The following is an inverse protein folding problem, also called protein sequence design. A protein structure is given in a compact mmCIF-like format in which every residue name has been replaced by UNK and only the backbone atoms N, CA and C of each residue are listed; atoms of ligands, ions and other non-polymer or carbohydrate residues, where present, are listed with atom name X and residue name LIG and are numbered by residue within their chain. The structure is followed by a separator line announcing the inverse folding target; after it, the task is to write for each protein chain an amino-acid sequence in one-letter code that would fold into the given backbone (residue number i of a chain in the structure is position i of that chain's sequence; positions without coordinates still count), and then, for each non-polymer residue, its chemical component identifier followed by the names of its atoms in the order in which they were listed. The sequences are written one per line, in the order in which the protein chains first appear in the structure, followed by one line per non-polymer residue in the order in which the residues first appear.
data_IF_224614561239
#
_entry.id   IF_224614561239
#
_cell.length_a   1.000
_cell.length_b   1.000
_cell.length_c   1.000
_cell.angle_alpha   90.00
_cell.angle_beta   90.00
_cell.angle_gamma   90.00
#
_symmetry.space_group_name_H-M   'P 1'
#
loop_
_entity.id
_entity.type
_entity.pdbx_description
1 polymer ?
2 non-polymer ?
3 water ?
#
# COMPACT_ATOMS: atom_id res chain seq x y z
N UNK A 20 20.74 -21.61 -12.49
CA UNK A 20 19.48 -22.27 -12.14
C UNK A 20 19.50 -22.73 -10.65
N UNK A 21 19.23 -21.78 -9.74
CA UNK A 21 19.27 -21.98 -8.28
C UNK A 21 17.99 -22.64 -7.70
N UNK A 22 18.02 -22.93 -6.39
CA UNK A 22 16.96 -23.59 -5.62
C UNK A 22 17.07 -23.15 -4.13
N UNK A 23 16.00 -23.37 -3.31
CA UNK A 23 16.00 -23.04 -1.88
C UNK A 23 14.92 -23.75 -1.06
N UNK A 24 15.28 -24.10 0.17
CA UNK A 24 14.46 -24.80 1.15
C UNK A 24 13.88 -23.83 2.18
N UNK A 25 12.58 -23.95 2.42
CA UNK A 25 11.81 -23.17 3.37
C UNK A 25 10.96 -24.20 4.09
N UNK A 26 11.23 -24.40 5.39
CA UNK A 26 10.53 -25.31 6.27
C UNK A 26 10.34 -26.68 5.62
N UNK A 27 11.47 -27.27 5.21
CA UNK A 27 11.54 -28.58 4.55
C UNK A 27 11.32 -28.56 3.06
N UNK A 28 10.24 -27.92 2.61
CA UNK A 28 9.90 -27.85 1.20
C UNK A 28 10.94 -27.12 0.36
N UNK A 29 11.14 -27.60 -0.87
CA UNK A 29 12.12 -27.04 -1.78
C UNK A 29 11.46 -26.25 -2.92
N UNK A 30 11.95 -25.04 -3.14
CA UNK A 30 11.42 -24.17 -4.18
C UNK A 30 12.51 -23.82 -5.19
N UNK A 31 12.16 -23.89 -6.47
CA UNK A 31 13.11 -23.59 -7.53
C UNK A 31 12.89 -22.17 -8.05
N UNK A 32 13.96 -21.38 -8.02
CA UNK A 32 13.92 -19.99 -8.44
C UNK A 32 13.85 -19.77 -9.95
N UNK A 33 12.91 -18.92 -10.37
CA UNK A 33 12.76 -18.60 -11.77
C UNK A 33 13.38 -17.25 -12.09
N UNK A 34 13.06 -16.25 -11.27
CA UNK A 34 13.57 -14.90 -11.46
C UNK A 34 13.47 -14.04 -10.21
N UNK A 35 14.19 -12.92 -10.22
CA UNK A 35 14.16 -11.97 -9.13
C UNK A 35 13.29 -10.79 -9.57
N UNK A 36 12.38 -10.38 -8.69
CA UNK A 36 11.47 -9.25 -8.95
C UNK A 36 11.79 -8.07 -8.05
N UNK A 37 12.26 -8.35 -6.85
CA UNK A 37 12.60 -7.32 -5.87
C UNK A 37 14.05 -7.19 -5.49
N UNK A 38 14.42 -5.94 -5.23
CA UNK A 38 15.74 -5.58 -4.81
C UNK A 38 15.52 -4.72 -3.59
N UNK A 39 16.18 -5.06 -2.50
CA UNK A 39 16.04 -4.32 -1.26
C UNK A 39 17.45 -4.12 -0.75
N UNK A 40 17.65 -3.17 0.15
CA UNK A 40 19.00 -2.95 0.64
C UNK A 40 19.43 -4.25 1.26
N UNK A 41 18.50 -4.87 1.99
CA UNK A 41 18.76 -6.16 2.61
C UNK A 41 17.78 -7.24 2.14
N UNK A 42 16.87 -6.90 1.24
CA UNK A 42 15.88 -7.88 0.80
C UNK A 42 15.72 -8.08 -0.69
N UNK A 43 15.32 -9.29 -1.04
CA UNK A 43 15.12 -9.67 -2.42
C UNK A 43 13.82 -10.47 -2.55
N UNK A 44 13.18 -10.36 -3.70
CA UNK A 44 11.93 -11.09 -3.98
C UNK A 44 12.16 -12.03 -5.16
N UNK A 45 11.89 -13.31 -4.96
CA UNK A 45 12.10 -14.29 -6.00
C UNK A 45 10.85 -15.01 -6.45
N UNK A 46 10.68 -15.13 -7.77
CA UNK A 46 9.54 -15.83 -8.31
C UNK A 46 10.00 -17.28 -8.25
N UNK A 47 9.24 -18.11 -7.54
CA UNK A 47 9.62 -19.51 -7.37
C UNK A 47 8.49 -20.49 -7.62
N UNK A 48 8.87 -21.73 -7.88
CA UNK A 48 7.93 -22.79 -8.15
C UNK A 48 8.13 -23.92 -7.16
N UNK A 49 7.04 -24.48 -6.66
CA UNK A 49 7.13 -25.57 -5.71
C UNK A 49 7.27 -26.89 -6.44
N UNK A 50 7.25 -27.98 -5.70
CA UNK A 50 7.41 -29.32 -6.26
C UNK A 50 6.32 -29.67 -7.27
N UNK A 51 5.10 -29.23 -7.00
CA UNK A 51 3.95 -29.50 -7.86
C UNK A 51 3.84 -28.49 -9.00
N UNK A 52 4.80 -27.59 -9.08
CA UNK A 52 4.87 -26.56 -10.13
C UNK A 52 4.09 -25.30 -9.87
N UNK A 53 3.56 -25.14 -8.67
CA UNK A 53 2.81 -23.94 -8.31
C UNK A 53 3.72 -22.74 -8.18
N UNK A 54 3.21 -21.56 -8.49
CA UNK A 54 4.01 -20.34 -8.42
C UNK A 54 3.82 -19.57 -7.13
N UNK A 55 4.92 -19.07 -6.59
CA UNK A 55 4.92 -18.32 -5.33
C UNK A 55 5.99 -17.24 -5.42
N UNK A 56 5.94 -16.30 -4.46
CA UNK A 56 6.94 -15.27 -4.32
C UNK A 56 7.59 -15.49 -2.96
N UNK A 57 8.92 -15.59 -2.94
CA UNK A 57 9.66 -15.74 -1.70
C UNK A 57 10.38 -14.42 -1.44
N UNK A 58 10.17 -13.83 -0.24
CA UNK A 58 10.89 -12.63 0.19
C UNK A 58 12.04 -13.12 1.05
N UNK A 59 13.27 -12.79 0.64
CA UNK A 59 14.44 -13.13 1.40
C UNK A 59 14.95 -11.84 2.06
N UNK A 60 14.92 -11.78 3.39
CA UNK A 60 15.41 -10.64 4.17
C UNK A 60 16.73 -11.09 4.78
N UNK A 61 17.82 -10.34 4.56
CA UNK A 61 19.13 -10.65 5.14
C UNK A 61 19.26 -9.91 6.49
N UNK A 62 19.42 -10.68 7.57
CA UNK A 62 19.54 -10.14 8.91
C UNK A 62 20.95 -10.04 9.45
N UNK A 63 21.95 -10.32 8.62
CA UNK A 63 23.32 -10.32 9.11
C UNK A 63 23.67 -8.98 9.72
N UNK A 64 23.17 -7.88 9.18
CA UNK A 64 23.52 -6.61 9.79
C UNK A 64 22.31 -5.77 10.17
N UNK A 65 21.63 -6.16 11.23
CA UNK A 65 20.46 -5.43 11.71
C UNK A 65 20.42 -5.31 13.23
N UNK A 66 19.98 -4.16 13.73
CA UNK A 66 19.87 -3.91 15.16
C UNK A 66 18.59 -4.48 15.74
N UNK A 67 18.52 -4.49 17.07
CA UNK A 67 17.35 -5.01 17.77
C UNK A 67 16.04 -4.32 17.45
N UNK A 68 16.07 -3.01 17.30
CA UNK A 68 14.83 -2.30 16.99
C UNK A 68 14.32 -2.76 15.64
N UNK A 69 15.22 -2.92 14.68
CA UNK A 69 14.85 -3.37 13.35
C UNK A 69 14.31 -4.79 13.33
N UNK A 70 14.93 -5.67 14.11
CA UNK A 70 14.50 -7.06 14.18
C UNK A 70 13.11 -7.15 14.72
N UNK A 71 12.93 -6.59 15.90
CA UNK A 71 11.63 -6.60 16.55
C UNK A 71 10.51 -6.08 15.65
N UNK A 72 10.84 -5.17 14.74
CA UNK A 72 9.86 -4.63 13.80
C UNK A 72 9.44 -5.67 12.77
N UNK A 73 10.41 -6.42 12.27
CA UNK A 73 10.19 -7.49 11.30
C UNK A 73 9.41 -8.65 11.94
N UNK A 74 9.67 -8.90 13.23
CA UNK A 74 9.01 -9.92 14.03
C UNK A 74 7.53 -9.53 14.19
N UNK A 75 7.29 -8.24 14.39
CA UNK A 75 5.97 -7.68 14.57
C UNK A 75 5.19 -7.63 13.26
N UNK A 76 5.87 -7.24 12.18
CA UNK A 76 5.23 -7.17 10.89
C UNK A 76 4.76 -8.56 10.49
N UNK A 77 5.61 -9.56 10.72
CA UNK A 77 5.28 -10.94 10.41
C UNK A 77 4.14 -11.47 11.26
N UNK A 78 4.13 -11.13 12.54
CA UNK A 78 3.07 -11.60 13.42
C UNK A 78 1.71 -11.07 12.97
N UNK A 79 1.66 -9.80 12.63
CA UNK A 79 0.43 -9.18 12.16
C UNK A 79 0.00 -9.74 10.82
N UNK A 80 0.99 -9.99 9.95
CA UNK A 80 0.71 -10.54 8.64
C UNK A 80 0.01 -11.88 8.83
N UNK A 81 0.53 -12.69 9.74
CA UNK A 81 -0.06 -13.99 10.04
C UNK A 81 -1.46 -13.88 10.67
N UNK A 82 -1.66 -12.94 11.62
CA UNK A 82 -2.94 -12.79 12.33
C UNK A 82 -4.08 -12.32 11.44
N UNK A 83 -3.82 -11.33 10.56
CA UNK A 83 -4.84 -10.72 9.69
C UNK A 83 -5.15 -11.51 8.40
N UNK A 84 -4.55 -12.69 8.21
CA UNK A 84 -4.76 -13.57 7.05
C UNK A 84 -6.26 -13.94 7.04
N UNK A 85 -6.73 -14.45 8.16
CA UNK A 85 -8.11 -14.91 8.29
C UNK A 85 -9.12 -13.79 8.07
N UNK A 86 -8.81 -12.61 8.56
CA UNK A 86 -9.71 -11.47 8.43
C UNK A 86 -10.05 -10.98 7.02
N UNK A 87 -9.07 -10.96 6.12
CA UNK A 87 -9.37 -10.50 4.76
C UNK A 87 -8.57 -11.15 3.63
N UNK A 88 -9.18 -11.21 2.44
CA UNK A 88 -8.53 -11.74 1.25
C UNK A 88 -7.90 -10.57 0.42
N UNK A 89 -7.96 -9.37 0.97
CA UNK A 89 -7.38 -8.18 0.34
C UNK A 89 -5.97 -7.96 0.87
N UNK A 90 -5.52 -8.88 1.71
CA UNK A 90 -4.20 -8.83 2.31
C UNK A 90 -3.42 -10.00 1.72
N UNK A 91 -2.16 -9.76 1.37
CA UNK A 91 -1.34 -10.78 0.74
C UNK A 91 -1.18 -12.02 1.61
N UNK A 92 -1.24 -13.18 0.98
CA UNK A 92 -1.11 -14.45 1.69
C UNK A 92 0.31 -14.73 2.18
N UNK A 93 0.40 -15.36 3.34
CA UNK A 93 1.66 -15.72 3.96
C UNK A 93 1.57 -17.19 4.31
N UNK A 94 1.85 -18.04 3.33
CA UNK A 94 1.78 -19.49 3.49
C UNK A 94 2.74 -20.09 4.51
N UNK A 95 3.98 -19.59 4.54
CA UNK A 95 4.99 -20.12 5.44
C UNK A 95 6.16 -19.16 5.56
N UNK A 96 7.05 -19.43 6.53
CA UNK A 96 8.23 -18.63 6.78
C UNK A 96 9.27 -19.34 7.63
N UNK A 97 10.54 -18.99 7.41
CA UNK A 97 11.67 -19.54 8.15
C UNK A 97 12.49 -18.34 8.65
N UNK A 98 12.62 -18.25 9.97
CA UNK A 98 13.33 -17.15 10.61
C UNK A 98 14.53 -17.62 11.42
N UNK A 99 15.64 -16.94 11.22
CA UNK A 99 16.87 -17.23 11.93
C UNK A 99 17.57 -15.90 12.13
N UNK A 100 18.62 -15.89 12.93
CA UNK A 100 19.36 -14.67 13.22
C UNK A 100 20.05 -14.16 11.97
N UNK A 101 20.16 -15.01 10.96
CA UNK A 101 20.86 -14.66 9.73
C UNK A 101 19.93 -14.22 8.60
N UNK A 102 18.74 -14.79 8.54
CA UNK A 102 17.83 -14.50 7.45
C UNK A 102 16.37 -14.83 7.68
N UNK A 103 15.51 -14.28 6.82
CA UNK A 103 14.09 -14.55 6.87
C UNK A 103 13.62 -14.96 5.47
N UNK A 104 12.87 -16.04 5.39
CA UNK A 104 12.34 -16.50 4.11
C UNK A 104 10.84 -16.45 4.22
N UNK A 105 10.15 -15.81 3.27
CA UNK A 105 8.70 -15.77 3.40
C UNK A 105 8.02 -16.27 2.13
N UNK A 106 7.31 -17.39 2.22
CA UNK A 106 6.60 -17.87 1.05
C UNK A 106 5.29 -17.10 1.04
N UNK A 107 5.06 -16.36 -0.04
CA UNK A 107 3.87 -15.53 -0.20
C UNK A 107 3.30 -15.65 -1.60
N UNK A 108 2.03 -15.30 -1.76
CA UNK A 108 1.39 -15.39 -3.07
C UNK A 108 2.00 -14.43 -4.10
N UNK A 109 2.09 -14.92 -5.33
CA UNK A 109 2.63 -14.21 -6.47
C UNK A 109 1.58 -13.26 -7.03
N UNK A 110 2.03 -12.13 -7.54
CA UNK A 110 1.18 -11.13 -8.17
C UNK A 110 1.61 -10.86 -9.59
N UNK A 111 0.77 -10.18 -10.36
CA UNK A 111 1.08 -9.85 -11.73
C UNK A 111 2.05 -8.65 -11.82
N UNK A 112 1.68 -7.55 -11.14
CA UNK A 112 2.42 -6.28 -11.09
C UNK A 112 1.98 -5.51 -9.84
N UNK A 113 2.88 -4.67 -9.30
CA UNK A 113 2.55 -3.78 -8.18
C UNK A 113 1.74 -2.62 -8.78
N UNK A 114 0.91 -1.95 -7.99
CA UNK A 114 0.07 -0.85 -8.49
C UNK A 114 0.87 0.36 -9.04
N UNK A 115 2.06 0.67 -8.47
CA UNK A 115 2.89 1.80 -8.93
C UNK A 115 3.42 1.60 -10.35
N UNK A 116 3.92 0.39 -10.63
CA UNK A 116 4.45 0.04 -11.95
C UNK A 116 3.30 -0.04 -12.98
N UNK A 117 2.08 -0.36 -12.52
CA UNK A 117 0.90 -0.42 -13.38
C UNK A 117 0.42 0.98 -13.76
N UNK A 118 0.43 1.94 -12.81
CA UNK A 118 0.00 3.33 -13.03
C UNK A 118 0.96 4.11 -13.94
N UNK A 119 2.27 3.76 -13.88
CA UNK A 119 3.31 4.37 -14.71
C UNK A 119 3.18 3.91 -16.18
N UNK A 120 2.66 2.68 -16.40
CA UNK A 120 2.45 2.08 -17.73
C UNK A 120 1.05 2.42 -18.29
N UNK A 121 -0.03 2.07 -17.55
CA UNK A 121 -1.42 2.33 -17.97
C UNK A 121 -1.74 3.82 -17.99
N UNK A 122 -1.88 4.39 -19.21
CA UNK A 122 -2.20 5.79 -19.46
C UNK A 122 -3.61 6.16 -18.98
N UNK A 123 -4.65 5.62 -19.67
CA UNK A 123 -6.06 5.84 -19.34
C UNK A 123 -6.61 4.67 -18.49
N UNK A 124 -7.05 4.99 -17.26
CA UNK A 124 -7.62 4.02 -16.31
C UNK A 124 -9.15 3.94 -16.52
N UNK A 125 -9.71 2.71 -16.61
CA UNK A 125 -11.14 2.48 -16.77
C UNK A 125 -11.87 2.88 -15.45
N UNK A 126 -13.04 3.58 -15.54
CA UNK A 126 -13.73 4.01 -14.31
C UNK A 126 -14.21 2.88 -13.40
N UNK A 127 -14.56 1.71 -13.99
CA UNK A 127 -15.01 0.52 -13.28
C UNK A 127 -13.83 -0.15 -12.55
N UNK A 128 -12.65 -0.12 -13.19
CA UNK A 128 -11.40 -0.70 -12.69
C UNK A 128 -10.89 0.13 -11.52
N UNK A 129 -11.00 1.47 -11.62
CA UNK A 129 -10.59 2.43 -10.60
C UNK A 129 -11.41 2.23 -9.33
N UNK A 130 -12.74 2.13 -9.48
CA UNK A 130 -13.71 1.91 -8.41
C UNK A 130 -13.49 0.57 -7.75
N UNK A 131 -13.24 -0.50 -8.56
CA UNK A 131 -12.99 -1.82 -8.01
C UNK A 131 -11.70 -1.86 -7.17
N UNK A 132 -10.64 -1.16 -7.62
CA UNK A 132 -9.34 -1.12 -6.94
C UNK A 132 -9.44 -0.36 -5.64
N UNK A 133 -10.21 0.74 -5.65
CA UNK A 133 -10.51 1.61 -4.51
C UNK A 133 -11.23 0.82 -3.41
N UNK A 134 -12.24 0.04 -3.76
CA UNK A 134 -12.94 -0.74 -2.75
C UNK A 134 -11.95 -1.68 -2.09
N UNK A 135 -11.05 -2.25 -2.88
CA UNK A 135 -10.04 -3.17 -2.37
C UNK A 135 -9.08 -2.53 -1.39
N UNK A 136 -8.64 -1.31 -1.70
CA UNK A 136 -7.72 -0.58 -0.83
C UNK A 136 -8.38 -0.29 0.51
N UNK A 137 -9.65 0.12 0.43
CA UNK A 137 -10.48 0.40 1.61
C UNK A 137 -10.68 -0.82 2.51
N UNK A 138 -11.02 -2.00 1.94
CA UNK A 138 -11.23 -3.23 2.73
C UNK A 138 -9.95 -3.64 3.48
N UNK A 139 -8.78 -3.63 2.80
CA UNK A 139 -7.48 -3.97 3.37
C UNK A 139 -7.04 -3.00 4.53
N UNK A 140 -7.06 -1.71 4.23
CA UNK A 140 -6.68 -0.68 5.19
C UNK A 140 -7.63 -0.67 6.38
N UNK A 141 -8.91 -0.88 6.10
CA UNK A 141 -9.91 -0.91 7.15
C UNK A 141 -9.63 -2.06 8.11
N UNK A 142 -9.23 -3.20 7.57
CA UNK A 142 -8.94 -4.38 8.38
C UNK A 142 -7.78 -4.15 9.34
N UNK A 143 -6.73 -3.49 8.88
CA UNK A 143 -5.58 -3.21 9.73
C UNK A 143 -5.96 -2.23 10.84
N UNK A 144 -6.77 -1.23 10.53
CA UNK A 144 -7.19 -0.26 11.52
C UNK A 144 -7.93 -0.96 12.64
N UNK A 145 -8.76 -1.94 12.28
CA UNK A 145 -9.55 -2.64 13.27
C UNK A 145 -8.63 -3.26 14.30
N UNK A 146 -7.44 -3.64 13.85
CA UNK A 146 -6.45 -4.23 14.75
C UNK A 146 -5.52 -3.20 15.35
N UNK A 147 -5.81 -1.92 15.13
CA UNK A 147 -5.03 -0.83 15.68
C UNK A 147 -3.78 -0.41 14.95
N UNK A 148 -3.64 -0.84 13.70
CA UNK A 148 -2.47 -0.49 12.91
C UNK A 148 -2.71 0.60 11.88
N UNK A 149 -1.84 1.59 11.88
CA UNK A 149 -1.91 2.67 10.91
C UNK A 149 -0.66 2.55 10.05
N UNK A 150 -0.83 2.44 8.74
CA UNK A 150 0.31 2.30 7.84
C UNK A 150 1.21 3.52 7.86
N UNK A 151 0.60 4.69 7.84
CA UNK A 151 1.32 5.97 7.87
C UNK A 151 2.26 6.20 6.69
N UNK A 152 2.33 5.24 5.76
CA UNK A 152 3.20 5.36 4.61
C UNK A 152 2.58 4.80 3.34
N UNK A 153 1.26 4.88 3.22
CA UNK A 153 0.59 4.32 2.05
C UNK A 153 0.99 4.92 0.71
N UNK A 154 1.20 4.03 -0.25
CA UNK A 154 1.59 4.39 -1.60
C UNK A 154 1.20 3.27 -2.55
N UNK A 155 1.24 3.52 -3.84
CA UNK A 155 0.84 2.47 -4.80
C UNK A 155 1.69 1.21 -4.65
N UNK A 156 2.96 1.38 -4.34
CA UNK A 156 3.90 0.26 -4.24
C UNK A 156 3.44 -0.79 -3.22
N UNK A 157 2.74 -0.34 -2.18
CA UNK A 157 2.25 -1.21 -1.12
C UNK A 157 1.15 -2.18 -1.57
N UNK A 158 0.57 -1.93 -2.74
CA UNK A 158 -0.52 -2.74 -3.29
C UNK A 158 -0.07 -3.55 -4.50
N UNK A 159 -0.43 -4.84 -4.50
CA UNK A 159 -0.09 -5.79 -5.57
C UNK A 159 -1.35 -6.24 -6.33
N UNK A 160 -1.28 -6.38 -7.65
CA UNK A 160 -2.44 -6.82 -8.40
C UNK A 160 -2.33 -8.33 -8.52
N UNK A 161 -3.29 -9.02 -7.93
CA UNK A 161 -3.35 -10.47 -7.97
C UNK A 161 -4.72 -10.91 -8.49
N UNK A 162 -4.75 -11.66 -9.58
CA UNK A 162 -6.02 -12.12 -10.12
C UNK A 162 -6.98 -10.97 -10.35
N UNK A 163 -6.46 -9.87 -10.91
CA UNK A 163 -7.28 -8.70 -11.17
C UNK A 163 -7.88 -8.18 -9.88
N UNK A 164 -7.12 -8.29 -8.80
CA UNK A 164 -7.55 -7.84 -7.50
C UNK A 164 -6.39 -7.11 -6.82
N UNK A 165 -6.71 -6.18 -5.95
CA UNK A 165 -5.66 -5.44 -5.26
C UNK A 165 -5.48 -5.94 -3.83
N UNK A 166 -4.25 -6.30 -3.51
CA UNK A 166 -3.91 -6.81 -2.19
C UNK A 166 -2.80 -5.96 -1.53
N UNK A 167 -2.94 -5.67 -0.23
CA UNK A 167 -1.94 -4.91 0.55
C UNK A 167 -0.83 -5.87 0.94
N UNK A 168 0.40 -5.53 0.53
CA UNK A 168 1.57 -6.37 0.74
C UNK A 168 2.29 -6.12 2.08
N UNK A 169 2.20 -4.88 2.66
CA UNK A 169 2.84 -4.57 3.94
C UNK A 169 2.04 -3.60 4.83
N UNK A 170 2.35 -3.59 6.13
CA UNK A 170 1.65 -2.75 7.10
C UNK A 170 2.39 -1.52 7.62
N UNK A 171 3.59 -1.28 7.12
CA UNK A 171 4.38 -0.12 7.53
C UNK A 171 5.06 -0.22 8.89
N UNK A 172 5.09 -1.43 9.45
CA UNK A 172 5.73 -1.67 10.73
C UNK A 172 7.22 -1.90 10.53
N UNK A 173 7.56 -2.62 9.47
CA UNK A 173 8.96 -2.92 9.15
C UNK A 173 9.49 -1.99 8.07
N UNK A 174 10.76 -1.62 8.19
CA UNK A 174 11.44 -0.73 7.23
C UNK A 174 11.51 -1.33 5.81
N UNK A 189 14.01 6.71 -5.90
CA UNK A 189 13.97 7.12 -4.51
C UNK A 189 12.53 7.30 -4.00
N UNK A 190 12.37 7.39 -2.68
CA UNK A 190 11.07 7.58 -2.03
C UNK A 190 10.47 8.95 -2.29
N UNK A 191 9.14 9.08 -2.10
CA UNK A 191 8.40 10.32 -2.35
C UNK A 191 7.58 10.85 -1.14
N UNK A 192 7.40 12.18 -1.11
CA UNK A 192 6.59 12.91 -0.12
C UNK A 192 5.18 13.28 -0.66
N UNK A 193 4.85 12.81 -1.89
CA UNK A 193 3.57 13.04 -2.59
C UNK A 193 2.31 12.65 -1.79
N UNK A 194 2.42 11.53 -1.06
CA UNK A 194 1.32 10.91 -0.31
C UNK A 194 1.31 11.29 1.18
N UNK A 195 2.22 12.17 1.61
CA UNK A 195 2.33 12.60 3.01
C UNK A 195 1.19 13.54 3.49
N UNK A 196 0.50 13.18 4.61
CA UNK A 196 -0.58 14.06 5.11
C UNK A 196 -0.06 15.33 5.81
N UNK A 197 -0.84 16.45 5.78
CA UNK A 197 -0.36 17.68 6.42
C UNK A 197 -0.06 17.59 7.92
N UNK A 198 -0.76 16.70 8.64
CA UNK A 198 -0.57 16.54 10.08
C UNK A 198 0.77 15.87 10.46
N UNK A 199 1.43 15.19 9.50
CA UNK A 199 2.73 14.57 9.74
C UNK A 199 3.81 15.64 9.77
N UNK A 200 3.71 16.60 8.84
CA UNK A 200 4.61 17.72 8.65
C UNK A 200 4.43 18.77 9.76
N UNK A 201 3.20 19.08 10.11
CA UNK A 201 2.95 20.06 11.16
C UNK A 201 3.32 19.51 12.53
N UNK A 202 3.38 18.18 12.62
CA UNK A 202 3.72 17.51 13.86
C UNK A 202 5.13 17.85 14.32
N UNK A 203 6.04 17.95 13.37
CA UNK A 203 7.45 18.27 13.62
C UNK A 203 7.64 19.25 14.76
N UNK A 214 -0.10 10.50 19.17
CA UNK A 214 1.20 10.84 18.60
C UNK A 214 1.05 11.75 17.39
N UNK A 215 -0.15 12.29 17.21
CA UNK A 215 -0.47 13.18 16.10
C UNK A 215 -0.76 12.40 14.82
N UNK A 216 -0.75 11.09 14.91
CA UNK A 216 -1.04 10.24 13.77
C UNK A 216 -2.25 9.39 14.11
N UNK A 217 -3.19 9.32 13.18
CA UNK A 217 -4.42 8.58 13.42
C UNK A 217 -4.86 7.80 12.15
N UNK A 218 -5.90 6.90 12.20
CA UNK A 218 -6.40 6.25 10.98
C UNK A 218 -6.60 7.19 9.77
N UNK A 219 -7.06 8.45 10.04
CA UNK A 219 -7.30 9.51 9.06
C UNK A 219 -6.08 9.83 8.20
N UNK A 220 -4.85 9.59 8.74
CA UNK A 220 -3.60 9.82 8.01
C UNK A 220 -3.53 8.92 6.81
N UNK A 221 -4.03 7.66 6.95
CA UNK A 221 -4.10 6.68 5.86
C UNK A 221 -5.17 7.07 4.80
N UNK A 222 -6.25 7.77 5.25
CA UNK A 222 -7.32 8.27 4.37
C UNK A 222 -6.72 9.30 3.37
N UNK A 223 -5.90 10.25 3.84
CA UNK A 223 -5.22 11.25 2.99
C UNK A 223 -4.38 10.57 1.90
N UNK A 224 -3.52 9.59 2.28
CA UNK A 224 -2.66 8.86 1.34
C UNK A 224 -3.50 8.08 0.29
N UNK A 225 -4.56 7.40 0.76
CA UNK A 225 -5.49 6.69 -0.12
C UNK A 225 -6.16 7.67 -1.10
N UNK A 226 -6.46 8.87 -0.60
CA UNK A 226 -7.02 9.96 -1.40
C UNK A 226 -6.04 10.41 -2.47
N UNK A 227 -4.74 10.51 -2.12
CA UNK A 227 -3.66 10.86 -3.07
C UNK A 227 -3.49 9.80 -4.19
N UNK A 228 -3.63 8.49 -3.84
CA UNK A 228 -3.55 7.36 -4.80
C UNK A 228 -4.75 7.45 -5.76
N UNK A 229 -5.97 7.70 -5.22
CA UNK A 229 -7.20 7.82 -5.99
C UNK A 229 -7.17 9.05 -6.89
N UNK A 230 -6.64 10.19 -6.39
CA UNK A 230 -6.50 11.43 -7.17
C UNK A 230 -5.55 11.19 -8.35
N UNK A 231 -4.52 10.35 -8.13
CA UNK A 231 -3.55 9.95 -9.15
C UNK A 231 -4.28 9.08 -10.19
N UNK A 232 -5.03 8.06 -9.72
CA UNK A 232 -5.83 7.18 -10.56
C UNK A 232 -6.94 7.92 -11.33
N UNK A 233 -7.29 9.15 -10.91
CA UNK A 233 -8.33 9.98 -11.50
C UNK A 233 -7.78 11.03 -12.47
N UNK A 234 -6.83 11.88 -12.00
CA UNK A 234 -6.26 13.00 -12.77
C UNK A 234 -4.83 12.77 -13.32
N UNK A 235 -4.33 11.54 -13.20
CA UNK A 235 -3.03 11.12 -13.72
C UNK A 235 -1.80 11.76 -13.11
N UNK A 236 -1.96 12.35 -11.90
CA UNK A 236 -0.90 13.01 -11.15
C UNK A 236 -1.32 13.15 -9.67
N UNK A 237 -0.33 13.22 -8.74
CA UNK A 237 -0.65 13.39 -7.32
C UNK A 237 -1.04 14.87 -7.04
N UNK A 238 -1.84 15.17 -5.99
CA UNK A 238 -2.29 16.57 -5.78
C UNK A 238 -1.22 17.67 -5.78
N UNK A 239 0.00 17.36 -5.37
CA UNK A 239 1.08 18.35 -5.31
C UNK A 239 2.28 17.98 -6.21
N UNK A 240 2.09 17.02 -7.15
CA UNK A 240 3.10 16.51 -8.10
C UNK A 240 3.89 17.60 -8.84
N UNK A 241 3.20 18.68 -9.27
CA UNK A 241 3.75 19.80 -10.03
C UNK A 241 4.86 20.62 -9.31
N UNK A 242 4.92 20.56 -7.96
CA UNK A 242 5.90 21.34 -7.19
C UNK A 242 7.24 20.56 -7.11
N UNK A 243 8.27 21.09 -7.81
CA UNK A 243 9.62 20.49 -7.90
C UNK A 243 10.46 20.70 -6.64
N UNK A 244 10.48 21.93 -6.07
CA UNK A 244 11.22 22.22 -4.84
C UNK A 244 10.54 21.44 -3.71
N UNK A 245 11.26 20.43 -3.18
CA UNK A 245 10.76 19.52 -2.14
C UNK A 245 10.30 20.24 -0.89
N UNK A 246 11.02 21.33 -0.50
CA UNK A 246 10.68 22.20 0.64
C UNK A 246 9.33 22.90 0.35
N UNK A 247 9.17 23.43 -0.88
CA UNK A 247 7.96 24.12 -1.32
C UNK A 247 6.73 23.22 -1.33
N UNK A 248 6.92 21.92 -1.65
CA UNK A 248 5.90 20.86 -1.67
C UNK A 248 5.33 20.70 -0.28
N UNK A 249 6.22 20.52 0.71
CA UNK A 249 5.91 20.36 2.14
C UNK A 249 5.12 21.54 2.66
N UNK A 250 5.47 22.73 2.21
CA UNK A 250 4.74 23.95 2.55
C UNK A 250 3.34 24.00 1.94
N UNK A 251 3.23 23.56 0.69
CA UNK A 251 1.96 23.55 -0.03
C UNK A 251 0.97 22.61 0.68
N UNK A 252 1.40 21.39 0.99
CA UNK A 252 0.54 20.43 1.64
C UNK A 252 0.02 20.94 2.96
N UNK A 253 0.86 21.65 3.70
CA UNK A 253 0.46 22.19 4.99
C UNK A 253 -0.17 23.58 4.91
N UNK A 254 -0.26 24.15 3.71
CA UNK A 254 -0.83 25.49 3.58
C UNK A 254 -2.33 25.51 3.34
N UNK A 255 -3.07 26.12 4.27
CA UNK A 255 -4.52 26.20 4.12
C UNK A 255 -4.90 27.01 2.89
N UNK A 256 -4.15 28.08 2.64
CA UNK A 256 -4.40 28.98 1.51
C UNK A 256 -4.27 28.28 0.17
N UNK A 257 -3.32 27.38 0.05
CA UNK A 257 -3.15 26.66 -1.21
C UNK A 257 -4.42 25.87 -1.43
N UNK A 258 -5.00 25.98 -2.63
CA UNK A 258 -6.20 25.27 -2.99
C UNK A 258 -5.88 24.11 -3.93
N UNK A 259 -6.21 22.87 -3.52
CA UNK A 259 -6.04 21.68 -4.36
C UNK A 259 -7.13 21.78 -5.45
N UNK A 260 -6.72 21.63 -6.72
CA UNK A 260 -7.61 21.67 -7.86
C UNK A 260 -8.34 20.33 -8.04
N UNK A 261 -9.67 20.41 -8.26
CA UNK A 261 -10.54 19.25 -8.52
C UNK A 261 -11.28 19.47 -9.85
N UNK A 262 -10.56 19.32 -11.01
CA UNK A 262 -11.21 19.53 -12.32
C UNK A 262 -12.50 18.73 -12.51
N UNK A 263 -13.51 19.38 -13.12
CA UNK A 263 -14.82 18.81 -13.41
C UNK A 263 -14.70 17.51 -14.19
N UNK A 264 -15.25 16.42 -13.62
CA UNK A 264 -15.23 15.08 -14.22
C UNK A 264 -16.65 14.47 -14.31
N UNK A 265 -16.92 13.50 -15.24
CA UNK A 265 -18.28 12.93 -15.36
C UNK A 265 -18.80 12.21 -14.12
N UNK A 266 -17.89 11.59 -13.35
CA UNK A 266 -18.22 10.88 -12.11
C UNK A 266 -18.25 11.92 -10.99
N UNK A 267 -19.46 12.41 -10.67
CA UNK A 267 -19.65 13.41 -9.62
C UNK A 267 -19.34 12.85 -8.22
N UNK A 268 -19.65 11.56 -8.00
CA UNK A 268 -19.39 10.89 -6.74
C UNK A 268 -17.90 10.82 -6.42
N UNK A 269 -17.11 10.49 -7.42
CA UNK A 269 -15.66 10.40 -7.34
C UNK A 269 -15.02 11.71 -6.90
N UNK A 270 -15.54 12.83 -7.44
CA UNK A 270 -15.09 14.19 -7.14
C UNK A 270 -15.30 14.47 -5.64
N UNK A 271 -16.46 14.04 -5.09
CA UNK A 271 -16.80 14.21 -3.68
C UNK A 271 -15.87 13.41 -2.80
N UNK A 272 -15.57 12.15 -3.20
CA UNK A 272 -14.67 11.28 -2.46
C UNK A 272 -13.31 11.95 -2.27
N UNK A 273 -12.75 12.49 -3.37
CA UNK A 273 -11.44 13.17 -3.41
C UNK A 273 -11.39 14.39 -2.55
N UNK A 274 -12.42 15.24 -2.67
CA UNK A 274 -12.55 16.48 -1.90
C UNK A 274 -12.71 16.20 -0.41
N UNK A 275 -13.32 15.04 -0.03
CA UNK A 275 -13.50 14.61 1.37
C UNK A 275 -12.25 13.94 1.98
N UNK A 276 -11.48 13.17 1.17
CA UNK A 276 -10.23 12.55 1.63
C UNK A 276 -9.10 13.58 1.76
N UNK A 277 -9.08 14.58 0.86
CA UNK A 277 -8.00 15.57 0.83
C UNK A 277 -8.29 16.89 1.64
N UNK A 278 -9.13 16.78 2.70
CA UNK A 278 -9.43 17.85 3.64
C UNK A 278 -8.24 17.90 4.64
N UNK A 279 -7.55 19.07 4.78
CA UNK A 279 -6.39 19.27 5.64
C UNK A 279 -6.63 18.99 7.13
N UNK A 280 -7.84 19.31 7.67
CA UNK A 280 -8.16 19.04 9.08
C UNK A 280 -8.50 17.55 9.24
N UNK A 281 -7.64 16.72 9.85
CA UNK A 281 -7.98 15.29 10.01
C UNK A 281 -9.30 15.04 10.71
N UNK A 282 -9.73 15.98 11.60
CA UNK A 282 -11.01 15.93 12.33
C UNK A 282 -12.18 16.10 11.35
N UNK A 283 -11.98 16.92 10.28
CA UNK A 283 -12.96 17.19 9.21
C UNK A 283 -12.85 16.20 8.02
N UNK A 284 -11.69 15.52 7.89
CA UNK A 284 -11.44 14.48 6.87
C UNK A 284 -12.41 13.30 7.11
N UNK A 285 -12.91 12.68 6.04
CA UNK A 285 -13.83 11.53 6.10
C UNK A 285 -13.11 10.27 6.65
N UNK A 286 -13.89 9.39 7.28
CA UNK A 286 -13.37 8.16 7.86
C UNK A 286 -13.54 6.97 6.92
N UNK A 287 -12.78 5.91 7.17
CA UNK A 287 -12.87 4.72 6.32
C UNK A 287 -14.27 4.12 6.41
N UNK A 288 -14.84 4.08 7.60
CA UNK A 288 -16.19 3.51 7.76
C UNK A 288 -17.23 4.29 6.96
N UNK A 289 -17.11 5.61 6.96
CA UNK A 289 -17.99 6.48 6.21
C UNK A 289 -17.78 6.33 4.70
N UNK A 290 -16.51 6.16 4.32
CA UNK A 290 -16.14 5.99 2.92
C UNK A 290 -16.78 4.74 2.35
N UNK A 291 -16.87 3.71 3.18
CA UNK A 291 -17.47 2.44 2.76
C UNK A 291 -18.93 2.64 2.36
N UNK A 292 -19.62 3.52 3.08
CA UNK A 292 -21.03 3.81 2.82
C UNK A 292 -21.28 4.91 1.77
N UNK A 293 -20.21 5.48 1.25
CA UNK A 293 -20.29 6.53 0.25
C UNK A 293 -20.90 6.00 -1.04
N UNK A 294 -21.59 6.86 -1.76
CA UNK A 294 -22.24 6.42 -2.99
C UNK A 294 -21.25 5.90 -4.02
N UNK A 295 -20.04 6.43 -4.02
CA UNK A 295 -19.04 6.05 -5.01
C UNK A 295 -18.75 4.55 -5.02
N UNK A 296 -18.69 3.93 -3.85
CA UNK A 296 -18.45 2.50 -3.75
C UNK A 296 -19.74 1.71 -3.79
N UNK A 297 -20.70 2.10 -2.94
CA UNK A 297 -21.99 1.41 -2.87
C UNK A 297 -22.89 1.45 -4.10
N UNK A 298 -23.03 2.62 -4.72
CA UNK A 298 -23.89 2.75 -5.89
C UNK A 298 -23.30 2.16 -7.16
N UNK A 299 -24.16 1.60 -8.01
CA UNK A 299 -23.72 0.99 -9.25
C UNK A 299 -24.16 1.78 -10.48
N UNK A 300 -23.20 2.09 -11.34
CA UNK A 300 -23.48 2.85 -12.56
C UNK A 300 -23.64 4.33 -12.27
N UNK A 301 -23.30 4.73 -11.04
CA UNK A 301 -23.41 6.12 -10.62
C UNK A 301 -24.71 6.75 -11.09
#
# INVERSE_FOLDING_TARGET
MHHHHHHSSGVDLGTENLYFQSMSVKGRIYSILKQIGSGGSSKVFQVLNEKKQIYAIKYVNLEEADNQTLDSYRNEIAYLNKLQQHSDKIIRLYDYEITDQYIYMVMECGNIDLNSWLKKKKSIDPWERKSYWKNMLEAVHTIHQHGIVHSDLKPANFLIVDGMLKLIDFGIANQMQPDTTSVVKDSQVGTVNYMPPEAIKDMSSSRENGKSKSKISPKSDVWSLGCILYYMTYGKTPFQQIINQISKLHAIIDPNHEIEFPDIPEKDLQDVLKCCLKRDPKQRISIPELLAHPYVQIQTHPVNQMAKGTTEE
#
